data_IF_069076670985
#
_entry.id   IF_069076670985
#
_cell.length_a   1.000
_cell.length_b   1.000
_cell.length_c   1.000
_cell.angle_alpha   90.00
_cell.angle_beta   90.00
_cell.angle_gamma   90.00
#
_symmetry.space_group_name_H-M   'P 1'
#
loop_
_entity.id
_entity.type
_entity.pdbx_description
1 polymer ?
#
# COMPACT_ATOMS: atom_id res chain seq x y z
N UNK A 1 -18.56 1.95 -6.11
CA UNK A 1 -17.84 2.05 -7.49
C UNK A 1 -16.99 0.93 -7.34
N UNK A 2 -16.92 -0.40 -7.88
CA UNK A 2 -15.77 -1.65 -8.02
C UNK A 2 -14.64 -1.26 -9.32
N UNK A 3 -13.21 -1.21 -9.04
CA UNK A 3 -12.25 -0.62 -9.86
C UNK A 3 -11.15 -1.90 -9.39
N UNK A 4 -11.13 -3.15 -10.89
CA UNK A 4 -10.21 -3.98 -11.40
C UNK A 4 -8.83 -3.06 -11.81
N UNK A 5 -7.42 -3.61 -11.02
CA UNK A 5 -6.66 -2.40 -11.66
C UNK A 5 -6.19 -3.80 -12.38
N UNK A 6 -5.42 -3.34 -13.78
CA UNK A 6 -4.88 -4.55 -14.46
C UNK A 6 -3.29 -4.54 -14.11
N UNK A 7 -2.78 -3.46 -13.85
CA UNK A 7 -1.67 -3.31 -13.05
C UNK A 7 -1.75 -2.68 -11.99
N UNK A 8 -0.51 -2.45 -11.43
CA UNK A 8 -0.33 -1.27 -10.14
C UNK A 8 -0.87 0.24 -10.57
N UNK A 9 -1.70 0.51 -9.54
CA UNK A 9 -1.61 2.33 -9.59
C UNK A 9 -0.63 2.63 -8.75
N UNK A 10 0.68 3.17 -9.87
CA UNK A 10 1.53 3.98 -9.37
C UNK A 10 0.94 5.53 -8.72
N UNK A 11 1.12 5.70 -7.80
CA UNK A 11 0.71 7.22 -7.18
C UNK A 11 1.78 8.00 -7.02
N UNK A 12 1.74 9.34 -7.93
CA UNK A 12 3.00 10.32 -7.92
C UNK A 12 2.81 10.87 -6.80
N UNK A 13 3.83 11.88 -6.46
CA UNK A 13 3.83 12.97 -5.49
C UNK A 13 2.52 13.73 -5.05
N UNK A 14 2.62 14.41 -3.99
CA UNK A 14 1.49 15.29 -3.59
C UNK A 14 0.02 14.86 -4.77
N UNK A 15 -0.43 13.90 -3.72
CA UNK A 15 -1.88 13.54 -4.31
C UNK A 15 -2.79 13.09 -3.01
N UNK A 16 -4.66 13.14 -3.51
CA UNK A 16 -4.97 12.31 -2.17
C UNK A 16 -5.92 11.65 -3.24
N UNK A 17 -5.99 10.23 -2.75
CA UNK A 17 -6.97 9.58 -2.62
C UNK A 17 -8.16 9.43 -2.04
N UNK A 18 -9.46 10.09 -2.07
CA UNK A 18 -10.19 10.16 -0.93
C UNK A 18 -11.91 9.26 -1.45
N UNK A 19 -12.02 8.48 -0.67
CA UNK A 19 -13.23 7.57 -0.85
C UNK A 19 -14.44 8.08 0.41
N UNK A 20 -14.16 9.28 0.59
CA UNK A 20 -15.27 9.69 1.35
C UNK A 20 -16.85 10.13 1.02
N UNK A 21 -17.30 10.18 1.37
CA UNK A 21 -18.94 9.62 0.59
C UNK A 21 -19.42 9.06 -0.56
N UNK A 22 -18.63 7.62 -0.76
CA UNK A 22 -19.14 6.75 -1.46
C UNK A 22 -18.13 5.35 -1.10
N UNK A 23 -18.74 4.14 -1.82
CA UNK A 23 -18.22 3.24 -1.07
C UNK A 23 -17.27 2.39 -2.67
N UNK A 24 -16.14 3.05 -2.49
CA UNK A 24 -14.69 2.64 -3.58
C UNK A 24 -13.80 1.41 -2.87
N UNK A 25 -13.89 0.39 -3.88
CA UNK A 25 -13.55 -1.05 -3.82
C UNK A 25 -12.31 -1.12 -4.68
N UNK A 26 -10.92 -1.30 -4.42
CA UNK A 26 -9.99 -1.72 -5.25
C UNK A 26 -9.79 -3.12 -5.17
N UNK A 27 -10.38 -4.71 -6.27
CA UNK A 27 -10.58 -5.48 -6.61
C UNK A 27 -10.41 -6.61 -7.54
N UNK A 28 -9.62 -7.82 -6.96
CA UNK A 28 -9.44 -8.71 -8.21
C UNK A 28 -8.69 -8.23 -9.16
N UNK A 29 -7.65 -7.48 -8.62
CA UNK A 29 -6.49 -6.67 -9.97
C UNK A 29 -5.29 -6.28 -8.99
N UNK A 30 -4.16 -5.89 -9.34
CA UNK A 30 -3.27 -5.76 -9.04
C UNK A 30 -3.18 -4.48 -7.66
N UNK A 31 -2.12 -4.31 -6.48
CA UNK A 31 -2.87 -3.49 -5.61
C UNK A 31 -2.29 -1.58 -5.86
N UNK A 32 -1.78 -0.82 -4.93
CA UNK A 32 -1.18 0.72 -4.91
C UNK A 32 -0.15 0.61 -4.88
N UNK A 33 0.63 1.08 -5.16
CA UNK A 33 2.41 1.29 -5.21
C UNK A 33 2.73 2.96 -5.42
N UNK A 34 3.19 3.32 -4.16
CA UNK A 34 4.13 4.59 -3.94
C UNK A 34 5.73 4.42 -4.21
N UNK A 35 5.95 4.86 -5.32
CA UNK A 35 7.44 4.57 -4.96
C UNK A 35 8.28 5.77 -5.52
N UNK A 36 9.50 6.28 -4.68
CA UNK A 36 9.73 7.92 -5.09
C UNK A 36 9.09 8.75 -5.23
N UNK A 37 7.78 8.45 -4.21
CA UNK A 37 7.28 9.87 -4.11
C UNK A 37 6.88 10.36 -2.57
N UNK A 38 6.51 11.64 -2.20
CA UNK A 38 5.96 12.16 -1.44
C UNK A 38 4.69 12.95 -1.38
N UNK A 39 3.95 12.84 -0.01
CA UNK A 39 3.03 13.67 0.37
C UNK A 39 1.92 13.25 -0.20
N UNK A 40 1.25 11.83 0.19
CA UNK A 40 0.52 11.03 0.04
C UNK A 40 -0.33 10.50 0.54
N UNK A 41 -2.03 10.98 0.87
CA UNK A 41 -2.96 10.36 1.66
C UNK A 41 -3.84 9.63 0.64
N UNK A 42 -4.33 8.36 1.53
CA UNK A 42 -5.13 7.48 0.59
C UNK A 42 -6.10 7.28 2.09
N UNK A 43 -7.56 7.74 1.48
CA UNK A 43 -8.35 7.63 2.84
C UNK A 43 -9.54 6.60 2.50
N UNK A 44 -10.31 5.97 3.08
CA UNK A 44 -11.35 5.23 2.77
C UNK A 44 -11.89 4.17 2.05
N UNK A 45 -10.58 4.28 1.06
CA UNK A 45 -11.13 2.61 0.32
C UNK A 45 -10.92 0.94 0.92
N UNK A 46 -11.72 0.33 0.31
CA UNK A 46 -11.71 -0.52 0.69
C UNK A 46 -10.70 -1.92 -0.78
N UNK A 47 -9.93 -2.10 -0.29
CA UNK A 47 -8.72 -2.96 -0.75
C UNK A 47 -8.55 -4.67 -0.37
N UNK A 48 -9.19 -5.34 -1.67
CA UNK A 48 -9.04 -6.66 -1.38
C UNK A 48 -9.09 -7.71 -2.48
N UNK A 49 -8.55 -8.69 -2.13
CA UNK A 49 -8.49 -10.35 -3.06
C UNK A 49 -7.49 -9.60 -4.48
N UNK A 50 -6.44 -8.54 -3.36
CA UNK A 50 -5.56 -8.18 -4.76
C UNK A 50 -4.53 -9.18 -4.84
N UNK A 51 -4.48 -9.45 -6.21
CA UNK A 51 -3.85 -11.00 -6.89
C UNK A 51 -2.30 -10.58 -7.70
N UNK A 52 -1.39 -11.00 -7.79
CA UNK A 52 -0.08 -10.70 -8.40
C UNK A 52 -0.05 -10.18 -9.90
N UNK A 53 -0.20 -8.98 -10.47
CA UNK A 53 -0.16 -8.93 -11.33
C UNK A 53 1.10 -8.40 -12.79
N UNK A 54 0.87 -8.41 -13.80
CA UNK A 54 2.28 -8.47 -14.68
C UNK A 54 2.33 -6.87 -14.52
N UNK A 55 3.99 -7.10 -14.70
CA UNK A 55 4.63 -5.46 -14.98
C UNK A 55 4.20 -5.11 -16.39
N UNK A 56 4.87 -3.68 -16.58
CA UNK A 56 4.66 -3.61 -18.01
C UNK A 56 4.28 -2.11 -18.07
N UNK A 57 4.39 -1.37 -19.03
CA UNK A 57 4.24 0.27 -19.44
C UNK A 57 3.05 0.81 -19.06
N UNK A 58 2.62 0.90 -17.30
CA UNK A 58 2.22 2.06 -17.03
C UNK A 58 2.30 3.49 -17.12
N UNK A 59 1.91 4.30 -17.59
CA UNK A 59 1.46 5.44 -18.00
C UNK A 59 1.37 6.43 -16.87
N UNK A 60 2.38 6.85 -16.65
CA UNK A 60 3.16 7.57 -15.55
C UNK A 60 3.00 9.11 -15.82
N UNK A 61 2.34 10.10 -14.53
CA UNK A 61 2.94 11.60 -14.94
C UNK A 61 4.06 11.73 -15.75
N UNK A 62 4.40 12.95 -15.96
CA UNK A 62 5.49 13.50 -16.66
C UNK A 62 7.49 13.27 -16.61
N UNK A 63 7.31 12.38 -14.87
CA UNK A 63 8.70 12.33 -14.31
C UNK A 63 8.98 11.04 -13.95
N UNK A 64 8.14 9.96 -14.48
CA UNK A 64 8.64 8.84 -14.32
C UNK A 64 9.64 7.81 -15.52
N UNK A 65 10.38 7.00 -15.24
CA UNK A 65 11.30 7.01 -15.86
C UNK A 65 11.45 5.14 -15.79
N UNK A 66 10.61 4.32 -15.26
CA UNK A 66 10.73 3.04 -14.71
C UNK A 66 9.52 2.03 -16.14
N UNK A 67 10.00 1.04 -16.01
CA UNK A 67 9.35 -0.17 -16.18
C UNK A 67 8.97 -0.76 -14.68
N UNK A 68 7.60 -0.81 -14.79
CA UNK A 68 7.59 -1.21 -12.93
C UNK A 68 7.32 -2.99 -13.03
N UNK A 69 8.02 -3.60 -12.33
CA UNK A 69 8.09 -5.54 -12.31
C UNK A 69 6.76 -5.84 -11.97
N UNK A 70 6.80 -7.11 -11.95
CA UNK A 70 5.66 -7.97 -11.45
C UNK A 70 5.29 -7.56 -10.00
N UNK A 71 4.15 -7.64 -9.57
CA UNK A 71 3.59 -6.89 -8.47
C UNK A 71 3.49 -8.00 -7.36
N UNK A 72 3.23 -8.59 -6.53
CA UNK A 72 3.74 -9.29 -5.81
C UNK A 72 2.31 -9.76 -4.81
N UNK A 73 1.45 -8.76 -5.23
CA UNK A 73 -0.45 -9.03 -4.86
C UNK A 73 -0.60 -8.29 -3.47
N UNK A 74 -0.13 -7.29 -2.77
CA UNK A 74 0.30 -6.58 -1.67
C UNK A 74 -0.72 -5.54 -2.07
N UNK A 75 -1.76 -5.48 -0.76
CA UNK A 75 -2.75 -4.57 -0.88
C UNK A 75 -2.19 -2.79 -1.70
N UNK A 76 -1.07 -2.25 -0.54
CA UNK A 76 -0.45 -0.90 -0.73
C UNK A 76 0.77 -1.37 -0.52
N UNK A 77 1.64 -1.01 -1.19
CA UNK A 77 3.46 -1.00 -1.06
C UNK A 77 4.02 0.44 -1.30
N UNK A 78 4.75 0.99 -0.35
CA UNK A 78 5.52 2.02 -0.08
C UNK A 78 7.00 1.67 -0.17
N UNK A 79 7.30 2.30 -1.46
CA UNK A 79 9.06 2.25 -1.94
C UNK A 79 9.53 3.61 -1.87
N UNK A 80 10.86 3.66 -1.07
CA UNK A 80 11.29 4.61 -0.77
C UNK A 80 10.66 6.31 -0.87
N UNK A 81 9.45 5.98 -0.06
CA UNK A 81 8.33 7.10 0.13
C UNK A 81 8.78 8.21 1.17
N UNK A 82 8.03 9.07 1.25
CA UNK A 82 8.08 10.50 2.59
C UNK A 82 6.81 10.87 2.61
N UNK A 83 6.74 10.84 3.70
CA UNK A 83 5.04 11.70 4.21
C UNK A 83 4.08 11.20 3.87
N UNK A 84 3.46 9.97 3.77
CA UNK A 84 2.46 9.50 3.47
C UNK A 84 1.70 9.30 4.73
N UNK A 85 0.17 9.25 4.56
CA UNK A 85 -0.63 8.72 5.29
C UNK A 85 -1.96 8.03 5.06
N UNK A 86 -1.87 6.71 5.58
CA UNK A 86 -2.97 5.87 5.18
C UNK A 86 -4.34 5.88 6.00
N UNK A 87 -5.11 6.25 6.02
CA UNK A 87 -6.21 6.31 7.21
C UNK A 87 -7.70 6.18 6.64
N UNK A 88 -8.28 5.21 7.29
CA UNK A 88 -9.60 4.96 7.08
C UNK A 88 -10.17 3.54 6.75
N UNK A 89 -8.76 2.88 5.82
CA UNK A 89 -8.72 1.63 5.02
C UNK A 89 -9.53 0.69 5.99
N UNK A 90 -10.01 -0.33 4.81
CA UNK A 90 -10.06 -1.61 4.81
C UNK A 90 -9.69 -2.57 4.15
N UNK A 91 -8.40 -3.02 4.68
CA UNK A 91 -7.73 -4.15 4.00
C UNK A 91 -7.58 -5.89 4.31
N UNK A 92 -8.18 -6.86 3.77
CA UNK A 92 -7.97 -8.47 3.58
C UNK A 92 -7.82 -9.10 2.62
N UNK A 93 -7.62 -10.20 2.48
CA UNK A 93 -7.79 -11.28 1.25
C UNK A 93 -6.22 -10.80 0.28
N UNK A 94 -5.43 -10.35 0.85
CA UNK A 94 -4.47 -9.81 -0.45
C UNK A 94 -3.46 -11.15 -0.69
N UNK A 95 -2.89 -11.55 -1.98
CA UNK A 95 -2.15 -12.66 -2.05
C UNK A 95 -1.26 -12.67 -1.51
N UNK A 96 -0.39 -11.08 -1.15
CA UNK A 96 0.68 -11.13 -0.06
C UNK A 96 0.41 -10.26 1.23
N UNK A 97 0.85 -9.42 1.32
CA UNK A 97 1.07 -8.56 2.41
C UNK A 97 -0.68 -7.37 1.72
N UNK A 98 -0.69 -6.88 3.44
CA UNK A 98 -1.77 -5.88 3.28
C UNK A 98 -1.35 -4.41 3.08
N UNK A 99 -0.07 -4.60 3.74
CA UNK A 99 0.72 -3.26 3.67
C UNK A 99 2.26 -3.09 3.73
N UNK A 100 2.72 -2.86 2.59
CA UNK A 100 4.21 -2.72 3.23
C UNK A 100 5.12 -1.81 2.71
N UNK A 101 6.18 -1.20 4.10
CA UNK A 101 6.78 0.01 3.98
C UNK A 101 7.87 -0.48 3.91
N UNK A 102 9.15 0.12 2.29
CA UNK A 102 10.06 -0.96 2.51
C UNK A 102 11.07 0.47 1.52
N UNK A 103 12.53 -0.03 1.43
CA UNK A 103 12.97 0.46 0.88
C UNK A 103 13.28 1.99 1.04
N UNK A 104 13.50 2.27 2.75
CA UNK A 104 14.09 3.40 3.39
C UNK A 104 12.73 4.68 2.86
N UNK A 105 11.59 4.17 2.95
CA UNK A 105 10.71 4.64 2.84
C UNK A 105 10.33 5.01 4.27
N UNK A 106 9.90 6.54 5.12
CA UNK A 106 9.64 7.01 6.29
C UNK A 106 8.82 8.31 6.15
N UNK A 107 8.43 8.91 7.36
CA UNK A 107 7.53 9.66 7.86
C UNK A 107 6.37 9.02 7.18
N UNK A 108 5.78 7.59 8.15
CA UNK A 108 4.22 6.97 7.30
C UNK A 108 4.16 6.69 8.46
N UNK A 109 2.22 7.36 8.36
CA UNK A 109 1.24 6.78 9.34
C UNK A 109 0.37 6.24 8.68
N UNK A 110 0.10 5.19 9.59
CA UNK A 110 -1.14 4.26 9.16
C UNK A 110 -2.14 3.82 10.38
N UNK A 111 -3.34 4.90 10.17
CA UNK A 111 -4.31 4.93 11.09
C UNK A 111 -5.75 4.42 10.91
N UNK A 112 -6.40 4.76 12.27
CA UNK A 112 -8.28 4.23 11.54
C UNK A 112 -8.14 2.77 10.83
N UNK A 113 -7.38 2.25 10.69
CA UNK A 113 -7.72 1.33 9.38
C UNK A 113 -8.37 0.13 9.90
N UNK A 114 -8.98 -0.99 9.23
CA UNK A 114 -9.38 -2.20 9.51
C UNK A 114 -8.78 -3.33 8.90
N UNK A 115 -8.46 -4.20 9.22
CA UNK A 115 -7.24 -5.07 8.75
C UNK A 115 -8.07 -6.73 9.23
N UNK A 116 -8.61 -7.58 7.84
CA UNK A 116 -8.99 -8.55 9.02
C UNK A 116 -8.31 -9.90 7.49
N UNK A 117 -8.60 -11.18 8.25
CA UNK A 117 -8.52 -12.49 7.23
C UNK A 117 -7.15 -12.42 6.21
N UNK A 118 -5.81 -11.77 6.24
CA UNK A 118 -4.92 -12.50 5.93
C UNK A 118 -3.80 -12.55 6.94
N UNK A 119 -2.92 -13.67 6.60
CA UNK A 119 -1.56 -14.08 6.85
C UNK A 119 -0.42 -12.67 7.46
N UNK A 120 -0.19 -12.24 6.67
CA UNK A 120 0.94 -11.40 6.64
C UNK A 120 0.02 -10.20 6.43
N UNK A 121 -0.11 -9.00 7.45
CA UNK A 121 -0.51 -7.95 7.95
C UNK A 121 0.06 -6.17 7.04
N UNK A 122 1.52 -6.23 7.72
CA UNK A 122 1.88 -5.08 7.70
C UNK A 122 3.85 -5.43 7.66
N UNK A 123 4.49 -5.19 6.73
CA UNK A 123 5.63 -5.04 6.58
C UNK A 123 6.75 -3.82 7.09
N UNK A 124 7.53 -3.46 8.07
CA UNK A 124 8.71 -2.70 8.19
C UNK A 124 9.82 -3.10 7.59
N UNK A 125 10.43 -2.76 6.04
CA UNK A 125 11.58 -3.51 6.29
C UNK A 125 11.75 -4.57 5.50
N UNK A 126 12.15 -5.14 4.33
CA UNK A 126 12.14 -6.82 3.66
C UNK A 126 13.16 -7.15 3.64
N UNK A 127 14.18 -6.48 4.43
CA UNK A 127 16.13 -7.15 4.56
C UNK A 127 16.40 -6.79 5.94
N UNK A 128 16.95 -7.36 6.55
CA UNK A 128 17.94 -7.68 7.40
C UNK A 128 19.32 -6.79 7.30
N UNK A 129 19.37 -6.93 5.89
CA UNK A 129 20.78 -6.42 5.24
C UNK A 129 20.59 -5.01 5.30
N UNK A 130 19.40 -4.52 4.99
CA UNK A 130 19.12 -3.06 4.46
C UNK A 130 19.56 -1.89 5.66
N UNK A 131 20.76 -1.40 5.07
CA UNK A 131 20.79 -0.05 5.51
C UNK A 131 20.64 1.08 5.90
N UNK A 132 19.16 0.97 4.30
CA UNK A 132 18.52 2.02 3.79
C UNK A 132 17.49 2.55 5.38
N UNK A 133 16.91 1.68 5.52
CA UNK A 133 16.17 1.36 6.49
C UNK A 133 16.12 1.93 7.86
N UNK A 134 17.51 2.00 8.59
CA UNK A 134 17.85 2.68 9.03
C UNK A 134 17.11 4.04 10.10
N UNK A 135 16.73 4.53 8.76
CA UNK A 135 15.40 6.21 8.86
C UNK A 135 14.38 5.49 8.95
N UNK A 136 13.71 4.65 8.85
CA UNK A 136 12.06 4.11 9.14
C UNK A 136 12.03 5.16 9.98
N UNK A 137 10.59 5.73 10.10
CA UNK A 137 9.69 6.36 11.26
C UNK A 137 8.21 6.08 10.37
N UNK A 138 7.46 4.94 11.38
CA UNK A 138 6.23 4.68 11.12
C UNK A 138 5.67 4.38 12.77
N UNK A 139 4.60 5.15 12.37
CA UNK A 139 3.21 5.52 13.25
C UNK A 139 2.22 4.65 12.76
N UNK A 140 1.63 3.69 13.43
CA UNK A 140 0.50 2.57 13.83
C UNK A 140 -0.38 2.65 15.28
N UNK A 141 -1.86 3.69 14.68
CA UNK A 141 -2.29 3.74 15.55
C UNK A 141 -3.53 4.00 15.52
N UNK A 142 -5.38 3.60 16.18
CA UNK A 142 -6.16 3.52 16.33
C UNK A 142 -6.89 2.48 14.82
N UNK A 143 -5.94 1.68 14.44
CA UNK A 143 -6.51 0.70 13.40
C UNK A 143 -6.73 -0.67 14.45
N UNK A 144 -7.80 -1.12 13.71
CA UNK A 144 -8.55 -2.40 14.54
C UNK A 144 -7.89 -3.46 13.67
N UNK A 145 -7.36 -4.59 14.01
CA UNK A 145 -6.73 -5.67 13.75
C UNK A 145 -8.02 -6.80 14.19
N UNK A 146 -8.61 -7.02 13.43
CA UNK A 146 -9.76 -7.92 13.16
C UNK A 146 -9.20 -9.06 13.57
N UNK A 147 -10.39 -9.74 13.05
CA UNK A 147 -10.39 -11.30 12.79
C UNK A 147 -9.54 -12.16 11.74
N UNK A 148 -8.90 -13.61 11.73
CA UNK A 148 -8.73 -14.15 10.63
C UNK A 148 -7.07 -13.49 9.89
N UNK A 149 -6.58 -12.61 10.88
CA UNK A 149 -5.07 -11.96 11.30
C UNK A 149 -4.24 -13.60 11.62
N UNK A 150 -3.18 -13.39 11.20
CA UNK A 150 -1.92 -14.49 11.53
C UNK A 150 -0.93 -13.78 12.14
N UNK A 151 -0.06 -12.88 11.45
CA UNK A 151 1.23 -12.23 11.93
C UNK A 151 1.59 -10.93 11.25
N UNK A 152 2.58 -9.94 11.55
CA UNK A 152 2.84 -9.29 11.57
C UNK A 152 2.08 -7.56 11.56
N UNK A 153 1.95 -7.52 12.97
CA UNK A 153 0.86 -6.82 13.57
C UNK A 153 1.99 -6.12 14.56
N UNK A 154 3.19 -5.10 14.00
CA UNK A 154 3.43 -5.06 12.81
C UNK A 154 4.84 -6.23 12.99
#
# INVERSE_FOLDING_TARGET
MTIKLEQELIVTSDKTIDARGANVEIYNGAGITVQFAKNVIIYGLQIHHIIPAKGGKTKDGENYHGLPGASDGDGVSFFGATNIWLDHLSLHHCANGLIDVIQGSTAVTISNCHFTNNNDVILFGASDSSSVDKKMQVTVALSHFGKGLVERMP
#
